data_IF_484040425588
#
_entry.id   IF_484040425588
#
_cell.length_a   1.000
_cell.length_b   1.000
_cell.length_c   1.000
_cell.angle_alpha   90.00
_cell.angle_beta   90.00
_cell.angle_gamma   90.00
#
_symmetry.space_group_name_H-M   'P 1'
#
loop_
_entity.id
_entity.type
_entity.pdbx_description
1 polymer ?
#
# COMPACT_ATOMS: atom_id res chain seq x y z
N UNK A 1 26.45 54.75 4.23
CA UNK A 1 25.16 53.93 3.41
C UNK A 1 25.53 52.76 3.93
N UNK A 2 24.61 51.30 3.93
CA UNK A 2 24.98 50.12 4.02
C UNK A 2 23.44 49.85 4.21
N UNK A 3 23.15 49.54 2.86
CA UNK A 3 21.75 48.89 2.88
C UNK A 3 21.45 47.43 3.26
N UNK A 4 20.73 47.03 4.25
CA UNK A 4 20.82 45.63 5.10
C UNK A 4 20.11 45.42 4.21
N UNK A 5 20.18 44.10 3.22
CA UNK A 5 19.57 43.27 2.18
C UNK A 5 19.27 42.07 3.23
N UNK A 6 17.32 42.63 3.18
CA UNK A 6 17.01 41.32 4.27
C UNK A 6 16.53 40.26 3.28
N UNK A 7 17.09 39.03 3.16
CA UNK A 7 16.46 37.60 2.61
C UNK A 7 15.57 37.39 3.12
N UNK A 8 14.36 37.94 3.14
CA UNK A 8 12.96 36.78 3.50
C UNK A 8 13.02 35.87 2.41
N UNK A 9 13.77 34.45 3.69
CA UNK A 9 13.58 33.09 3.06
C UNK A 9 12.53 32.47 3.62
N UNK A 10 11.36 32.93 2.84
CA UNK A 10 10.20 32.23 2.77
C UNK A 10 10.10 30.61 2.49
N UNK A 11 10.33 30.07 3.86
CA UNK A 11 10.44 28.48 3.93
C UNK A 11 9.07 28.19 4.02
N UNK A 12 8.66 27.82 2.59
CA UNK A 12 7.25 27.52 2.23
C UNK A 12 7.20 25.56 3.29
N UNK A 13 7.17 25.15 3.87
CA UNK A 13 7.21 24.10 4.92
C UNK A 13 5.87 23.28 3.59
N UNK A 14 5.89 22.78 2.94
CA UNK A 14 4.71 22.45 1.79
C UNK A 14 4.54 20.93 2.45
N UNK A 15 3.42 21.10 3.83
CA UNK A 15 3.04 19.69 4.25
C UNK A 15 1.81 19.33 2.87
N UNK A 16 1.43 18.19 3.35
CA UNK A 16 0.08 17.46 2.82
C UNK A 16 -0.70 18.36 2.47
N UNK A 17 -1.15 19.11 0.47
CA UNK A 17 -1.87 20.17 0.79
C UNK A 17 -3.26 19.59 0.78
N UNK A 18 -4.43 19.64 1.68
CA UNK A 18 -6.03 19.35 1.66
C UNK A 18 -6.79 20.62 1.58
N UNK A 19 -7.49 20.38 0.76
CA UNK A 19 -8.50 20.90 0.34
C UNK A 19 -10.20 20.81 0.17
N UNK A 20 -10.95 21.13 1.28
CA UNK A 20 -12.24 21.41 1.22
C UNK A 20 -12.71 21.37 -0.12
N UNK A 21 -13.52 19.95 -0.65
CA UNK A 21 -13.88 20.26 -1.94
C UNK A 21 -15.24 21.15 -2.70
N UNK A 22 -15.69 21.44 -1.12
CA UNK A 22 -16.70 22.61 -1.27
C UNK A 22 -16.02 24.02 -1.62
N UNK A 23 -14.81 24.59 -1.62
CA UNK A 23 -14.38 25.46 -1.57
C UNK A 23 -13.90 25.64 -3.13
N UNK A 24 -13.46 24.44 -4.10
CA UNK A 24 -13.25 24.47 -5.34
C UNK A 24 -13.99 25.63 -6.28
N UNK A 25 -12.86 26.52 -6.52
CA UNK A 25 -13.89 27.30 -7.82
C UNK A 25 -13.88 27.10 -9.18
N UNK A 26 -12.66 26.05 -9.26
CA UNK A 26 -12.25 26.01 -10.59
C UNK A 26 -12.38 24.30 -10.71
N UNK A 27 -12.10 23.98 -12.31
CA UNK A 27 -12.36 22.17 -12.68
C UNK A 27 -11.45 21.77 -13.61
N UNK A 28 -10.76 20.89 -13.61
CA UNK A 28 -10.49 20.21 -12.17
C UNK A 28 -9.48 20.71 -11.29
N UNK A 29 -9.78 19.90 -9.69
CA UNK A 29 -9.87 20.93 -8.58
C UNK A 29 -8.36 19.66 -7.91
N UNK A 30 -7.73 20.10 -7.37
CA UNK A 30 -6.95 18.94 -6.62
C UNK A 30 -7.07 19.12 -5.66
N UNK A 31 -7.00 18.01 -4.89
CA UNK A 31 -8.26 18.28 -3.17
C UNK A 31 -6.85 17.78 -2.02
N UNK A 32 -5.94 17.04 -2.51
CA UNK A 32 -4.91 16.55 -1.68
C UNK A 32 -4.09 16.21 -2.78
N UNK A 33 -2.67 16.41 -1.99
CA UNK A 33 -1.57 16.14 -2.90
C UNK A 33 -0.42 15.86 -1.53
N UNK A 34 0.27 14.90 -2.07
CA UNK A 34 1.71 14.66 -0.86
C UNK A 34 2.62 14.01 -2.08
N UNK A 35 3.70 15.68 -1.95
CA UNK A 35 5.30 14.69 -3.09
C UNK A 35 6.11 13.98 -2.01
N UNK A 36 5.66 13.95 -0.82
CA UNK A 36 6.87 13.66 0.38
C UNK A 36 8.29 13.72 0.17
N UNK A 37 8.42 15.56 0.27
CA UNK A 37 9.15 16.35 0.43
C UNK A 37 9.56 15.98 2.05
N UNK A 38 8.91 15.49 3.04
CA UNK A 38 9.21 15.14 4.08
C UNK A 38 8.05 14.22 4.16
N UNK A 39 7.44 13.32 5.36
CA UNK A 39 6.90 12.80 5.75
C UNK A 39 5.42 13.47 7.22
N UNK A 40 4.27 13.38 6.26
CA UNK A 40 3.46 14.63 6.96
C UNK A 40 2.87 13.72 7.82
N UNK A 41 2.67 13.97 9.26
CA UNK A 41 2.43 13.52 10.61
C UNK A 41 1.24 13.45 10.63
N UNK A 42 0.29 14.56 10.23
CA UNK A 42 -0.99 15.14 10.60
C UNK A 42 -1.85 14.56 9.66
N UNK A 43 -1.30 13.64 8.10
CA UNK A 43 -2.14 12.73 7.36
C UNK A 43 -1.51 11.51 7.53
N UNK A 44 -0.55 11.00 7.75
CA UNK A 44 0.00 9.61 7.36
C UNK A 44 0.60 9.28 8.93
N UNK A 45 -0.49 8.08 9.63
CA UNK A 45 -0.13 7.03 10.73
C UNK A 45 0.36 5.85 9.61
N UNK A 46 1.35 5.28 11.21
CA UNK A 46 1.93 3.67 10.63
C UNK A 46 1.11 2.93 11.71
N UNK A 47 1.15 2.12 10.70
CA UNK A 47 0.51 0.41 11.44
C UNK A 47 1.64 0.20 12.25
N UNK A 48 1.23 -0.43 13.65
CA UNK A 48 2.23 -0.71 14.71
C UNK A 48 1.57 -2.26 15.08
N UNK A 49 2.30 -3.16 14.47
CA UNK A 49 1.79 -4.48 14.73
C UNK A 49 2.32 -6.40 13.72
N UNK A 50 2.40 -7.05 14.65
CA UNK A 50 2.90 -8.42 14.06
C UNK A 50 1.68 -9.22 13.76
N UNK A 51 0.48 -8.93 13.88
CA UNK A 51 -0.88 -9.71 13.60
C UNK A 51 -1.06 -10.50 12.08
N UNK A 52 -0.16 -9.35 11.07
CA UNK A 52 -0.42 -10.26 10.00
C UNK A 52 -1.50 -10.50 8.96
N UNK A 53 -1.72 -9.17 8.90
CA UNK A 53 -2.67 -8.78 7.66
C UNK A 53 -4.04 -9.45 7.73
N UNK A 54 -4.71 -10.45 8.10
CA UNK A 54 -5.36 -11.53 7.94
C UNK A 54 -4.68 -12.87 6.84
N UNK A 55 -3.42 -11.98 6.07
CA UNK A 55 -2.76 -13.48 5.37
C UNK A 55 -1.47 -14.08 6.09
N UNK A 56 -1.28 -13.98 7.35
CA UNK A 56 -0.31 -14.04 8.06
C UNK A 56 1.46 -13.91 7.68
N UNK A 57 1.03 -13.00 7.00
CA UNK A 57 2.11 -11.47 6.70
C UNK A 57 3.45 -11.87 7.48
N UNK A 58 4.43 -12.52 7.24
CA UNK A 58 6.03 -12.55 7.86
C UNK A 58 6.91 -10.89 8.29
N UNK A 59 5.63 -10.39 7.97
CA UNK A 59 6.81 -9.09 8.97
C UNK A 59 6.03 -8.36 10.08
N UNK A 60 6.84 -7.46 11.06
CA UNK A 60 6.25 -6.31 11.64
C UNK A 60 6.31 -5.45 11.48
N UNK A 61 5.06 -4.33 11.35
CA UNK A 61 5.24 -2.98 10.67
C UNK A 61 5.21 -2.46 11.83
N UNK A 62 6.12 -1.43 11.23
CA UNK A 62 6.64 -0.51 12.66
C UNK A 62 7.21 0.80 12.32
N UNK A 63 7.09 2.51 12.81
CA UNK A 63 7.25 3.12 12.74
C UNK A 63 8.60 3.30 13.37
N UNK A 64 9.64 2.88 11.91
CA UNK A 64 11.23 2.99 12.01
C UNK A 64 11.38 3.36 10.83
N UNK A 65 12.42 4.95 11.26
CA UNK A 65 13.05 5.21 10.18
C UNK A 65 14.01 4.56 8.93
N UNK A 66 14.81 3.17 9.87
CA UNK A 66 15.73 2.77 8.87
C UNK A 66 14.77 1.74 7.59
N UNK A 67 13.41 1.38 7.93
CA UNK A 67 12.44 0.47 7.13
C UNK A 67 11.28 1.90 6.35
N UNK A 68 11.09 2.92 6.74
CA UNK A 68 10.28 3.90 6.32
C UNK A 68 10.60 5.35 6.43
N UNK A 69 11.24 6.50 5.51
CA UNK A 69 11.37 7.92 5.27
C UNK A 69 11.41 8.31 4.18
N UNK A 70 11.14 9.69 3.97
CA UNK A 70 11.01 10.40 2.69
C UNK A 70 12.84 10.70 2.32
N UNK A 71 13.09 11.11 1.33
CA UNK A 71 14.09 11.72 0.25
C UNK A 71 13.78 11.81 -0.60
N UNK A 72 14.60 12.93 -1.33
CA UNK A 72 14.50 13.22 -2.97
C UNK A 72 12.48 13.00 -3.47
N UNK A 73 12.25 13.97 -2.75
CA UNK A 73 10.50 14.05 -3.05
C UNK A 73 10.32 12.66 -3.29
N UNK A 74 10.04 11.58 -2.28
CA UNK A 74 9.43 10.25 -2.27
C UNK A 74 9.60 9.63 -1.18
N UNK A 75 8.58 8.98 -0.99
CA UNK A 75 8.37 8.10 -0.03
C UNK A 75 9.05 7.14 0.27
N UNK A 76 10.30 6.03 1.29
CA UNK A 76 10.20 4.88 0.91
C UNK A 76 10.01 3.74 2.40
N UNK A 77 9.34 2.77 1.17
CA UNK A 77 9.40 1.98 2.34
C UNK A 77 10.29 0.40 2.06
N UNK A 78 11.02 0.49 2.94
CA UNK A 78 12.04 -0.93 2.43
C UNK A 78 12.05 -1.85 3.95
N UNK A 79 11.72 -3.49 3.73
CA UNK A 79 11.57 -4.04 4.45
C UNK A 79 13.09 -4.32 4.88
N UNK A 80 13.53 -4.92 6.06
CA UNK A 80 14.85 -4.91 6.48
C UNK A 80 14.49 -6.25 7.39
N UNK A 81 15.84 -7.08 8.32
CA UNK A 81 15.47 -8.59 8.70
C UNK A 81 15.36 -7.58 10.60
N UNK A 82 14.30 -8.21 11.05
CA UNK A 82 14.50 -8.11 12.55
C UNK A 82 15.36 -8.01 13.39
N UNK A 83 16.31 -9.04 13.08
CA UNK A 83 17.83 -9.12 13.45
C UNK A 83 18.65 -7.96 13.48
N UNK A 84 18.68 -6.90 12.36
CA UNK A 84 19.05 -5.58 11.92
C UNK A 84 19.04 -4.96 13.14
N UNK A 85 17.74 -4.63 13.80
CA UNK A 85 17.49 -3.87 14.85
C UNK A 85 17.44 -4.36 16.33
N UNK A 86 17.14 -5.57 16.49
CA UNK A 86 17.28 -6.32 18.08
C UNK A 86 18.82 -7.12 18.37
N UNK A 87 19.71 -7.34 17.06
CA UNK A 87 20.44 -8.21 17.07
C UNK A 87 20.19 -9.56 17.20
N UNK A 88 21.27 -10.22 16.40
CA UNK A 88 21.16 -11.83 15.60
C UNK A 88 20.56 -12.50 16.79
N UNK A 89 19.75 -13.23 16.36
CA UNK A 89 18.83 -14.69 17.13
C UNK A 89 18.02 -14.28 18.32
N UNK A 90 17.61 -12.83 18.17
CA UNK A 90 16.37 -12.33 19.04
C UNK A 90 15.47 -12.63 17.93
N UNK A 91 15.16 -12.85 16.95
CA UNK A 91 13.79 -13.53 16.62
C UNK A 91 13.79 -15.19 17.21
N UNK A 92 14.52 -15.79 17.24
CA UNK A 92 14.23 -17.35 17.87
C UNK A 92 14.57 -16.84 19.59
N UNK A 93 14.61 -16.04 20.16
CA UNK A 93 14.57 -16.41 21.75
C UNK A 93 13.86 -14.85 22.54
N UNK A 94 14.00 -13.65 21.84
CA UNK A 94 13.43 -12.57 22.25
C UNK A 94 11.94 -11.96 22.37
N UNK A 95 11.82 -11.19 23.40
CA UNK A 95 10.10 -10.65 23.34
C UNK A 95 10.12 -9.21 22.69
N UNK A 96 9.28 -9.61 21.83
CA UNK A 96 8.83 -7.99 20.93
C UNK A 96 7.69 -7.26 21.50
N UNK A 97 7.84 -6.58 22.14
CA UNK A 97 6.33 -6.08 22.71
C UNK A 97 6.18 -4.76 21.48
N UNK A 98 5.62 -4.15 21.26
CA UNK A 98 4.96 -2.94 20.53
C UNK A 98 4.64 -1.75 21.51
N UNK A 99 4.03 -2.31 22.79
CA UNK A 99 3.57 -0.84 23.44
C UNK A 99 4.54 -0.01 24.28
N UNK A 100 4.06 0.86 23.29
CA UNK A 100 4.61 2.48 24.07
C UNK A 100 6.27 2.54 23.50
N UNK A 101 6.52 1.78 22.17
CA UNK A 101 7.71 1.25 21.97
C UNK A 101 9.00 2.64 21.95
N UNK A 102 8.53 3.51 21.35
CA UNK A 102 9.48 4.68 20.38
C UNK A 102 9.09 5.90 21.58
N UNK A 103 8.31 5.71 22.87
CA UNK A 103 7.57 6.47 23.65
C UNK A 103 6.22 6.85 23.10
N UNK A 104 6.01 8.64 23.50
CA UNK A 104 4.26 8.79 23.06
C UNK A 104 3.82 8.78 21.62
N UNK A 105 2.85 8.05 21.33
CA UNK A 105 1.76 7.85 20.05
C UNK A 105 2.56 6.52 19.28
N UNK A 106 3.60 5.69 19.44
CA UNK A 106 3.86 4.88 18.94
C UNK A 106 3.55 3.82 19.97
N UNK A 107 2.05 3.68 19.46
CA UNK A 107 1.35 2.28 20.14
C UNK A 107 1.04 1.08 19.43
N UNK A 108 1.05 0.47 19.64
CA UNK A 108 0.38 -0.87 18.58
C UNK A 108 -1.11 -0.35 18.16
N UNK A 109 -1.35 -0.69 16.79
CA UNK A 109 -2.44 -0.45 16.29
C UNK A 109 -3.36 -1.34 16.07
N UNK A 110 -2.66 -2.45 16.37
CA UNK A 110 -3.60 -3.70 15.95
C UNK A 110 -3.23 -5.13 17.03
N UNK A 111 -3.78 -5.07 18.19
CA UNK A 111 -3.42 -6.78 18.67
C UNK A 111 -3.84 -8.08 18.56
N UNK A 112 -4.62 -8.09 17.82
CA UNK A 112 -5.29 -9.29 16.61
C UNK A 112 -4.25 -10.52 16.95
N UNK A 113 -4.28 -11.56 16.98
CA UNK A 113 -3.10 -12.80 16.60
C UNK A 113 -2.08 -12.68 17.31
N UNK A 114 -1.74 -11.97 18.62
CA UNK A 114 -0.54 -11.51 19.18
C UNK A 114 0.23 -10.47 18.80
N UNK A 115 -0.90 -9.35 17.90
CA UNK A 115 -0.14 -8.45 17.43
C UNK A 115 1.11 -7.68 17.88
N UNK A 116 0.68 -7.20 19.36
CA UNK A 116 1.46 -5.99 19.93
C UNK A 116 2.61 -6.79 20.73
N UNK A 117 2.56 -7.93 20.70
CA UNK A 117 3.50 -8.93 21.69
C UNK A 117 3.57 -10.21 21.82
N UNK A 118 5.24 -10.58 21.11
CA UNK A 118 5.41 -12.33 20.62
C UNK A 118 6.82 -11.98 21.33
N UNK A 119 7.04 -13.73 22.22
CA UNK A 119 8.04 -14.29 22.72
C UNK A 119 8.78 -15.37 21.53
N UNK A 120 9.74 -15.55 20.88
CA UNK A 120 10.39 -15.91 19.93
C UNK A 120 10.79 -17.23 20.77
N UNK A 121 10.71 -17.96 20.02
CA UNK A 121 11.41 -20.15 20.79
C UNK A 121 11.90 -20.39 19.59
N UNK A 122 12.59 -21.36 19.59
CA UNK A 122 13.02 -22.41 18.58
C UNK A 122 11.55 -22.87 17.46
N UNK A 123 10.37 -22.91 17.59
CA UNK A 123 9.71 -23.66 16.44
C UNK A 123 8.57 -22.12 16.64
N UNK A 124 8.31 -20.99 17.47
CA UNK A 124 7.25 -19.80 16.79
C UNK A 124 8.52 -18.73 17.05
N UNK A 125 8.53 -18.26 15.94
CA UNK A 125 9.76 -17.10 15.72
C UNK A 125 8.84 -15.62 15.89
N UNK A 126 9.37 -14.92 16.57
CA UNK A 126 9.23 -13.33 16.15
C UNK A 126 9.35 -13.15 14.65
N UNK A 127 8.01 -12.08 13.94
CA UNK A 127 8.04 -11.71 12.49
C UNK A 127 9.48 -11.62 12.11
N UNK A 128 10.01 -12.52 10.98
CA UNK A 128 11.47 -12.02 11.11
C UNK A 128 11.97 -11.34 9.93
N UNK A 129 11.17 -10.19 9.74
CA UNK A 129 11.17 -8.68 9.02
C UNK A 129 10.52 -7.65 9.73
N UNK A 130 11.17 -6.66 9.69
CA UNK A 130 10.65 -5.04 9.66
C UNK A 130 9.97 -4.52 8.12
N UNK A 131 8.85 -3.46 7.99
CA UNK A 131 8.42 -3.20 7.14
C UNK A 131 7.78 -2.22 7.75
N UNK A 132 7.00 -1.35 6.92
CA UNK A 132 5.97 -0.10 7.30
C UNK A 132 4.75 -0.63 6.12
N UNK A 133 3.51 -0.31 7.05
CA UNK A 133 2.13 0.11 6.50
C UNK A 133 1.62 1.44 7.04
N UNK A 134 1.81 2.65 6.01
CA UNK A 134 1.58 3.83 6.08
C UNK A 134 -0.26 3.89 5.98
N UNK A 135 -0.72 4.54 6.48
CA UNK A 135 -2.43 4.83 6.23
C UNK A 135 -2.32 6.54 6.49
N UNK A 136 -3.42 6.96 5.71
CA UNK A 136 -3.94 8.20 5.53
C UNK A 136 -5.06 8.33 6.42
N UNK A 137 -5.37 7.01 7.21
CA UNK A 137 -6.77 7.55 8.17
C UNK A 137 -6.87 8.45 9.23
N UNK A 138 -6.14 8.99 9.74
CA UNK A 138 -6.09 10.54 10.52
C UNK A 138 -6.87 11.69 9.58
N UNK A 139 -6.05 11.76 8.82
CA UNK A 139 -5.72 13.18 8.01
C UNK A 139 -6.97 13.34 6.72
N UNK A 140 -6.98 12.01 5.62
CA UNK A 140 -7.25 12.39 4.50
C UNK A 140 -8.23 10.90 4.16
N UNK A 141 -9.49 11.50 4.15
CA UNK A 141 -10.01 10.33 3.29
C UNK A 141 -10.92 10.77 2.27
N UNK A 142 -11.24 10.10 1.20
CA UNK A 142 -12.06 10.26 -0.22
C UNK A 142 -13.53 9.38 -0.77
N UNK A 143 -14.40 10.22 -1.11
CA UNK A 143 -14.99 9.74 -1.69
C UNK A 143 -14.87 10.61 -3.09
N UNK A 144 -15.32 9.07 -4.48
CA UNK A 144 -15.29 9.73 -5.76
C UNK A 144 -13.82 10.87 -6.12
N UNK A 145 -13.44 10.46 -7.53
CA UNK A 145 -12.82 11.04 -8.00
C UNK A 145 -11.48 10.76 -8.73
N UNK A 146 -10.26 11.39 -9.77
CA UNK A 146 -9.56 10.43 -10.07
C UNK A 146 -8.29 10.48 -9.01
N UNK A 147 -7.79 9.54 -8.81
CA UNK A 147 -6.62 9.33 -7.70
C UNK A 147 -5.51 8.65 -8.62
N UNK A 148 -4.13 9.50 -8.19
CA UNK A 148 -2.91 9.03 -9.34
C UNK A 148 -1.66 8.77 -8.38
N UNK A 149 -1.66 7.65 -8.38
CA UNK A 149 -0.04 7.01 -7.13
C UNK A 149 0.81 6.66 -8.34
N UNK A 150 2.01 7.26 -8.00
CA UNK A 150 3.29 6.97 -9.15
C UNK A 150 4.28 6.50 -8.33
N UNK A 151 4.67 5.56 -8.75
CA UNK A 151 5.68 4.35 -7.67
C UNK A 151 6.26 3.64 -8.37
N UNK A 152 7.42 2.97 -8.02
CA UNK A 152 8.12 1.53 -8.43
C UNK A 152 8.25 0.64 -7.34
N UNK A 153 7.97 -0.63 -7.57
CA UNK A 153 7.81 -1.84 -7.35
C UNK A 153 9.66 -2.17 -6.25
N UNK A 154 9.52 -2.68 -5.78
CA UNK A 154 10.37 -3.03 -4.77
C UNK A 154 11.30 -4.58 -5.64
N UNK A 155 12.80 -4.93 -5.62
CA UNK A 155 13.04 -6.31 -6.06
C UNK A 155 13.50 -6.63 -4.63
N UNK A 156 12.96 -8.14 -4.83
CA UNK A 156 13.21 -9.04 -3.40
C UNK A 156 12.38 -10.18 -3.21
N UNK A 157 12.76 -11.08 -3.06
CA UNK A 157 12.15 -12.42 -2.78
C UNK A 157 10.91 -12.12 -2.29
N UNK A 158 9.55 -12.87 -1.91
CA UNK A 158 8.36 -12.94 -1.15
C UNK A 158 7.95 -11.58 -0.59
N UNK A 159 8.78 -9.94 -1.19
CA UNK A 159 7.92 -9.19 -1.05
C UNK A 159 6.75 -8.43 -1.74
N UNK A 160 5.78 -8.18 -0.89
CA UNK A 160 4.34 -8.10 -1.57
C UNK A 160 3.72 -6.53 -1.28
N UNK A 161 4.37 -5.61 -2.27
CA UNK A 161 4.17 -4.59 -2.24
C UNK A 161 2.47 -4.02 -2.33
N UNK A 162 1.36 -3.43 -1.63
CA UNK A 162 0.40 -2.77 -2.10
C UNK A 162 0.18 -1.09 -1.77
N UNK A 163 -0.64 -0.61 -2.86
CA UNK A 163 -1.18 0.56 -3.25
C UNK A 163 -2.92 0.14 -2.83
N UNK A 164 -3.64 0.29 -1.99
CA UNK A 164 -4.58 -0.03 -1.62
C UNK A 164 -5.39 1.19 -0.53
N UNK A 165 -6.96 0.37 -0.34
CA UNK A 165 -7.68 1.49 0.08
C UNK A 165 -8.73 0.76 0.70
N UNK A 166 -9.01 1.52 1.98
CA UNK A 166 -10.18 0.72 3.04
C UNK A 166 -10.98 1.90 3.16
N UNK A 167 -12.30 1.82 3.36
CA UNK A 167 -13.21 2.89 3.91
C UNK A 167 -13.19 3.08 5.34
N UNK A 168 -13.16 4.54 6.07
CA UNK A 168 -13.24 5.14 7.01
C UNK A 168 -13.71 5.01 8.31
N UNK A 169 -15.17 4.24 7.68
CA UNK A 169 -15.56 3.85 8.74
C UNK A 169 -16.45 2.54 7.85
N UNK A 170 -17.13 1.95 8.89
CA UNK A 170 -17.43 0.06 8.60
C UNK A 170 -18.78 0.32 8.50
N UNK A 171 -19.90 1.31 7.37
CA UNK A 171 -21.10 1.54 7.77
C UNK A 171 -21.89 -0.08 7.44
N UNK A 172 -21.42 -0.85 6.88
CA UNK A 172 -21.98 -1.66 6.01
C UNK A 172 -21.67 -3.43 6.85
N UNK A 173 -20.89 -3.21 7.83
CA UNK A 173 -20.00 -4.25 8.67
C UNK A 173 -19.01 -4.28 8.42
N UNK A 174 -18.20 -5.37 8.50
CA UNK A 174 -17.22 -6.03 8.61
C UNK A 174 -16.51 -6.38 7.10
N UNK A 175 -15.11 -6.34 7.23
CA UNK A 175 -14.72 -7.00 5.68
C UNK A 175 -15.52 -8.47 5.24
N UNK A 176 -15.82 -8.46 3.83
CA UNK A 176 -15.82 -7.17 2.97
C UNK A 176 -16.97 -6.42 2.65
N UNK A 177 -17.95 -6.40 3.35
CA UNK A 177 -18.86 -6.17 3.76
C UNK A 177 -18.71 -4.36 3.43
N UNK A 178 -18.09 -3.88 3.59
CA UNK A 178 -17.47 -2.23 3.39
C UNK A 178 -16.14 -2.06 2.68
N UNK A 179 -16.15 -2.98 1.84
CA UNK A 179 -15.16 -2.96 0.93
C UNK A 179 -13.80 -2.93 0.63
N UNK A 180 -13.20 -3.08 -0.21
CA UNK A 180 -11.41 -2.75 -0.39
C UNK A 180 -11.23 -2.29 -1.69
N UNK A 181 -10.29 -1.46 -2.14
CA UNK A 181 -9.90 -1.54 -3.49
C UNK A 181 -8.43 -1.22 -3.18
N UNK A 182 -7.73 -2.46 -4.09
CA UNK A 182 -6.69 -2.57 -4.48
C UNK A 182 -6.28 -1.80 -5.40
N UNK A 183 -5.53 -0.38 -6.12
CA UNK A 183 -5.06 -0.04 -6.78
C UNK A 183 -3.80 -0.77 -7.32
N UNK A 184 -3.02 -1.39 -6.68
CA UNK A 184 -1.71 -2.07 -7.04
C UNK A 184 -1.60 -3.03 -6.18
N UNK A 185 -1.52 -4.35 -6.59
CA UNK A 185 -1.01 -5.34 -5.76
C UNK A 185 0.34 -5.93 -7.05
N UNK A 186 1.46 -6.33 -6.32
CA UNK A 186 2.44 -6.97 -6.78
C UNK A 186 3.30 -8.14 -5.95
N UNK A 187 4.20 -8.40 -6.78
CA UNK A 187 5.30 -9.45 -5.75
C UNK A 187 6.82 -8.89 -6.34
N UNK A 188 7.46 -8.77 -5.19
CA UNK A 188 8.90 -8.09 -5.86
C UNK A 188 10.35 -9.34 -6.33
N UNK A 189 9.37 -10.29 -6.76
CA UNK A 189 10.48 -11.58 -7.18
C UNK A 189 11.19 -11.42 -8.31
N UNK A 190 11.90 -11.55 -8.17
CA UNK A 190 12.70 -11.35 -10.00
C UNK A 190 12.55 -12.38 -11.04
N UNK A 191 12.38 -13.75 -10.48
CA UNK A 191 12.08 -15.23 -10.75
C UNK A 191 11.14 -15.89 -10.21
N UNK A 192 9.78 -15.48 -10.69
CA UNK A 192 8.80 -16.92 -9.57
C UNK A 192 7.56 -16.96 -10.89
N UNK A 193 8.20 -17.51 -12.21
CA UNK A 193 7.15 -17.57 -13.19
C UNK A 193 6.34 -16.86 -13.51
N UNK A 194 5.15 -16.89 -13.59
CA UNK A 194 4.52 -15.70 -14.58
C UNK A 194 3.64 -15.40 -13.06
N UNK A 195 4.17 -14.81 -12.19
CA UNK A 195 3.83 -14.48 -10.96
C UNK A 195 4.96 -13.14 -10.13
N UNK A 196 6.19 -12.91 -10.62
CA UNK A 196 6.43 -11.99 -10.32
C UNK A 196 6.35 -10.61 -10.65
N UNK A 197 7.69 -9.71 -10.05
CA UNK A 197 7.77 -8.23 -10.80
C UNK A 197 7.17 -7.92 -12.04
N UNK A 198 7.30 -8.50 -13.06
CA UNK A 198 6.40 -8.35 -14.20
C UNK A 198 5.22 -8.11 -14.13
N UNK A 199 4.89 -8.91 -13.47
CA UNK A 199 2.84 -8.82 -13.05
C UNK A 199 2.84 -7.75 -11.99
N UNK A 200 1.29 -6.74 -12.10
CA UNK A 200 0.51 -6.52 -10.98
C UNK A 200 -1.13 -6.81 -10.88
N UNK A 201 -1.48 -6.92 -10.03
CA UNK A 201 -3.04 -6.93 -9.99
C UNK A 201 -3.81 -5.47 -9.16
N UNK A 202 -4.85 -5.57 -10.02
CA UNK A 202 -5.87 -4.86 -9.30
C UNK A 202 -7.23 -5.42 -8.81
N UNK A 203 -8.07 -4.91 -7.58
CA UNK A 203 -8.85 -5.45 -6.99
C UNK A 203 -10.03 -5.53 -6.65
N UNK A 204 -10.66 -5.33 -6.51
CA UNK A 204 -11.96 -4.84 -5.25
C UNK A 204 -12.91 -5.81 -4.51
N UNK A 205 -12.80 -6.00 -3.41
CA UNK A 205 -12.79 -7.45 -2.39
C UNK A 205 -14.45 -6.38 -1.73
N UNK A 206 -15.49 -7.64 -1.97
CA UNK A 206 -16.99 -6.85 -2.21
C UNK A 206 -17.48 -8.21 -1.85
N UNK A 207 -18.16 -8.21 -0.67
CA UNK A 207 -19.59 -9.36 -0.06
C UNK A 207 -20.27 -9.35 1.26
N UNK A 208 -21.21 -9.81 1.85
CA UNK A 208 -21.89 -9.81 3.02
C UNK A 208 -20.45 -10.70 3.93
N UNK A 209 -20.17 -11.17 3.72
CA UNK A 209 -18.91 -11.70 4.84
C UNK A 209 -17.98 -12.63 3.86
N UNK A 210 -16.55 -12.62 4.84
CA UNK A 210 -15.57 -13.78 4.44
C UNK A 210 -15.74 -14.47 2.87
N UNK A 211 -16.97 -15.75 3.68
CA UNK A 211 -16.96 -16.75 2.67
C UNK A 211 -17.38 -16.49 1.04
N UNK A 212 -18.51 -15.00 1.07
CA UNK A 212 -18.40 -14.81 -0.19
C UNK A 212 -18.08 -13.20 -0.41
N UNK A 213 -16.63 -13.67 -0.48
CA UNK A 213 -15.94 -12.72 -1.27
C UNK A 213 -15.67 -12.37 -3.07
N UNK A 214 -16.64 -11.39 -3.36
CA UNK A 214 -16.63 -11.91 -5.18
C UNK A 214 -15.42 -11.06 -5.52
N UNK A 215 -14.45 -10.90 -4.84
CA UNK A 215 -12.87 -10.57 -5.63
C UNK A 215 -12.92 -10.82 -7.20
N UNK A 216 -12.94 -12.30 -7.66
CA UNK A 216 -12.94 -13.14 -8.66
C UNK A 216 -13.86 -12.07 -9.85
N UNK A 217 -14.77 -11.49 -9.59
CA UNK A 217 -15.45 -10.69 -10.62
C UNK A 217 -15.09 -9.37 -10.89
N UNK A 218 -14.25 -8.92 -9.88
CA UNK A 218 -13.56 -7.71 -10.10
C UNK A 218 -12.18 -7.55 -9.76
N UNK A 219 -11.63 -8.53 -10.46
CA UNK A 219 -9.96 -8.13 -10.26
C UNK A 219 -9.20 -8.34 -11.58
N UNK A 220 -8.47 -7.97 -11.95
CA UNK A 220 -7.18 -7.91 -13.70
C UNK A 220 -5.65 -7.69 -13.07
N UNK A 221 -5.53 -9.04 -13.87
CA UNK A 221 -3.95 -9.06 -13.53
C UNK A 221 -3.23 -8.07 -15.41
N UNK A 222 -2.45 -7.57 -15.03
CA UNK A 222 -1.62 -6.93 -16.17
C UNK A 222 0.19 -6.89 -15.95
N UNK A 223 0.70 -7.18 -17.12
CA UNK A 223 2.36 -7.01 -17.12
C UNK A 223 2.69 -5.68 -17.63
N UNK A 224 3.96 -5.18 -16.98
CA UNK A 224 4.73 -3.82 -16.78
C UNK A 224 5.37 -3.93 -18.36
N UNK A 225 5.21 -2.84 -18.84
CA UNK A 225 5.03 -2.60 -20.42
C UNK A 225 7.28 -2.18 -20.52
N UNK A 226 7.58 -2.20 -19.71
CA UNK A 226 9.45 -2.01 -19.84
C UNK A 226 9.89 -3.49 -19.11
N UNK A 227 8.74 -4.44 -19.09
CA UNK A 227 9.49 -5.82 -18.37
C UNK A 227 8.92 -6.22 -17.00
N UNK A 228 9.46 -5.24 -16.49
CA UNK A 228 8.93 -5.14 -14.80
C UNK A 228 8.81 -4.03 -14.18
N UNK A 229 7.68 -3.93 -13.13
CA UNK A 229 7.16 -3.01 -12.37
C UNK A 229 8.58 -2.39 -11.37
N UNK A 230 9.55 -2.78 -11.23
CA UNK A 230 10.87 -2.21 -10.39
C UNK A 230 11.80 -2.19 -11.30
N UNK A 231 11.79 -2.12 -12.84
CA UNK A 231 12.56 -1.31 -13.48
C UNK A 231 12.46 0.43 -13.73
N UNK A 232 11.02 0.54 -13.71
CA UNK A 232 11.05 2.40 -13.59
C UNK A 232 9.94 2.72 -13.02
N UNK A 233 9.46 3.65 -13.04
CA UNK A 233 8.25 4.32 -12.27
C UNK A 233 7.00 4.44 -13.13
N UNK A 234 5.86 3.81 -12.59
CA UNK A 234 4.73 3.92 -13.64
C UNK A 234 3.41 4.98 -12.54
N UNK A 235 2.33 4.90 -13.33
CA UNK A 235 0.94 5.69 -12.91
C UNK A 235 0.02 4.71 -12.99
N UNK A 236 -0.38 4.61 -11.56
CA UNK A 236 -1.63 3.81 -11.30
C UNK A 236 -2.83 4.67 -10.87
N UNK A 237 -3.88 4.92 -11.69
CA UNK A 237 -4.82 5.59 -11.66
C UNK A 237 -6.28 4.62 -11.45
N UNK A 238 -6.96 5.47 -10.40
CA UNK A 238 -8.54 4.92 -10.82
C UNK A 238 -9.05 6.26 -10.99
N UNK A 239 -10.12 6.20 -12.12
CA UNK A 239 -11.36 7.50 -12.45
C UNK A 239 -12.42 6.42 -11.37
N UNK A 240 -12.80 6.87 -10.06
CA UNK A 240 -13.94 6.55 -9.57
C UNK A 240 -14.84 7.85 -9.61
N UNK A 241 -16.34 7.21 -9.94
CA UNK A 241 -17.41 8.02 -9.69
C UNK A 241 -18.83 7.25 -8.84
N UNK A 242 -19.52 7.89 -9.16
CA UNK A 242 -21.20 7.72 -8.02
C UNK A 242 -21.48 5.94 -8.77
N UNK A 243 -20.85 5.98 -10.56
CA UNK A 243 -21.36 4.63 -10.87
C UNK A 243 -20.68 3.80 -11.48
N UNK A 244 -19.11 3.73 -11.77
CA UNK A 244 -18.13 2.90 -11.61
C UNK A 244 -16.86 3.11 -11.22
N UNK A 245 -15.53 2.17 -11.49
CA UNK A 245 -14.24 2.61 -11.32
C UNK A 245 -13.34 2.11 -12.28
N UNK A 246 -12.87 2.68 -13.26
CA UNK A 246 -12.00 2.62 -13.83
C UNK A 246 -10.97 2.82 -13.59
N UNK A 247 -9.74 1.65 -13.90
CA UNK A 247 -8.49 1.42 -13.12
C UNK A 247 -7.24 1.61 -14.58
N UNK A 248 -6.42 1.92 -14.41
CA UNK A 248 -5.48 2.49 -15.22
C UNK A 248 -3.63 2.26 -14.66
N UNK A 249 -3.14 1.93 -15.59
CA UNK A 249 -1.27 1.48 -15.82
C UNK A 249 -1.08 2.68 -16.61
N UNK A 250 -0.02 3.59 -16.35
CA UNK A 250 0.29 4.34 -17.58
C UNK A 250 -0.55 4.84 -18.46
N UNK A 251 -1.85 5.16 -17.88
CA UNK A 251 -2.85 5.43 -18.58
C UNK A 251 -3.16 5.01 -19.71
N UNK A 252 -2.88 3.55 -19.49
CA UNK A 252 -3.50 2.03 -19.96
C UNK A 252 -4.79 1.88 -19.77
N UNK A 253 -6.14 1.73 -19.97
CA UNK A 253 -7.43 1.23 -19.23
C UNK A 253 -7.31 -0.50 -18.71
N UNK A 254 -6.92 -0.56 -17.43
CA UNK A 254 -6.95 -2.25 -17.04
C UNK A 254 -8.38 -3.24 -16.87
N UNK A 255 -8.68 -2.37 -16.26
CA UNK A 255 -10.04 -2.89 -15.64
C UNK A 255 -11.21 -1.79 -15.63
N UNK A 256 -12.10 -2.33 -15.63
CA UNK A 256 -13.47 -1.48 -15.25
C UNK A 256 -14.74 -2.00 -15.02
N UNK A 257 -15.49 -1.48 -13.73
CA UNK A 257 -16.33 -2.27 -12.97
C UNK A 257 -17.01 -0.94 -12.69
N UNK A 258 -18.41 -1.55 -13.57
CA UNK A 258 -19.96 -1.15 -13.12
C UNK A 258 -20.84 -2.61 -13.13
N UNK A 259 -21.74 -1.95 -11.88
CA UNK A 259 -22.07 -3.24 -11.46
C UNK A 259 -23.72 -3.20 -12.09
N UNK A 260 -23.87 -2.45 -13.17
CA UNK A 260 -25.00 -2.41 -13.69
C UNK A 260 -26.08 -1.32 -13.14
N UNK A 261 -26.53 -2.27 -11.91
CA UNK A 261 -27.80 -1.88 -11.00
C UNK A 261 -27.54 -1.37 -9.60
N UNK A 262 -26.78 -2.47 -9.83
CA UNK A 262 -25.80 -2.21 -7.75
C UNK A 262 -25.17 -3.57 -7.85
N UNK A 263 -24.18 -3.31 -6.65
CA UNK A 263 -23.08 -4.52 -6.29
C UNK A 263 -24.03 -6.10 -5.64
N UNK A 264 -25.12 -5.76 -5.15
CA UNK A 264 -26.13 -6.73 -4.70
C UNK A 264 -26.55 -7.74 -5.67
N UNK A 265 -27.07 -6.74 -6.87
CA UNK A 265 -27.42 -7.66 -8.12
C UNK A 265 -26.56 -8.70 -9.10
N UNK A 266 -24.88 -8.13 -8.82
CA UNK A 266 -24.02 -8.18 -9.44
C UNK A 266 -23.07 -9.48 -8.86
N UNK A 267 -23.96 -9.75 -7.80
CA UNK A 267 -23.60 -11.05 -6.84
C UNK A 267 -23.93 -11.64 -7.70
N UNK A 268 -25.55 -11.82 -7.85
CA UNK A 268 -26.28 -13.19 -8.09
C UNK A 268 -26.75 -13.68 -6.82
N UNK A 269 -26.52 -12.99 -5.72
CA UNK A 269 -27.01 -14.26 -4.64
C UNK A 269 -28.73 -14.19 -4.40
N UNK A 270 -29.43 -13.52 -4.93
CA UNK A 270 -30.83 -13.32 -4.89
C UNK A 270 -31.34 -12.29 -3.28
N UNK A 271 -32.17 -13.57 -2.87
CA UNK A 271 -32.85 -13.19 -1.59
C UNK A 271 -32.72 -14.76 -0.43
N UNK A 272 -31.88 -15.56 -0.54
CA UNK A 272 -31.10 -16.56 0.23
C UNK A 272 -30.29 -15.83 1.37
N UNK A 273 -29.68 -14.79 0.98
CA UNK A 273 -28.93 -14.08 2.05
C UNK A 273 -29.61 -12.70 2.50
N UNK A 274 -29.12 -11.67 3.78
CA UNK A 274 -29.44 -10.73 3.98
C UNK A 274 -28.55 -9.06 3.43
N UNK A 275 -28.91 -8.63 2.33
CA UNK A 275 -28.41 -7.72 1.60
C UNK A 275 -28.09 -6.55 2.93
N UNK A 276 -26.54 -6.63 2.91
CA UNK A 276 -25.98 -5.27 3.90
C UNK A 276 -26.09 -3.99 3.35
N UNK A 277 -26.26 -3.92 2.03
CA UNK A 277 -26.15 -2.72 0.92
C UNK A 277 -27.93 -1.94 0.74
N UNK A 278 -29.12 -2.33 1.44
CA UNK A 278 -30.24 -1.53 1.05
C UNK A 278 -30.38 -0.36 0.99
N UNK A 279 -29.22 0.49 2.32
CA UNK A 279 -29.18 1.46 2.11
C UNK A 279 -28.17 2.85 1.64
N UNK A 280 -27.35 1.62 0.74
CA UNK A 280 -26.19 2.62 -0.11
C UNK A 280 -26.71 2.56 -2.01
N UNK A 281 -26.25 3.80 -2.01
CA UNK A 281 -26.08 3.93 -3.75
C UNK A 281 -25.73 2.77 -4.48
N UNK A 282 -25.96 2.77 -5.90
CA UNK A 282 -25.45 2.00 -6.89
C UNK A 282 -24.08 1.35 -6.79
N UNK A 283 -22.81 2.08 -6.13
CA UNK A 283 -21.65 1.45 -6.08
C UNK A 283 -21.57 0.83 -4.64
N UNK A 284 -22.57 0.47 -3.65
CA UNK A 284 -22.37 0.26 -2.38
C UNK A 284 -21.71 -1.17 -2.33
N UNK A 285 -20.49 -1.39 -1.55
CA UNK A 285 -19.92 -0.85 -0.77
C UNK A 285 -18.76 0.61 -1.29
N UNK A 286 -18.46 0.85 -2.32
CA UNK A 286 -17.75 2.04 -2.96
C UNK A 286 -17.98 3.29 -3.04
N UNK A 287 -19.22 3.63 -1.73
CA UNK A 287 -20.22 4.80 -2.02
C UNK A 287 -19.82 5.35 -1.03
N UNK A 288 -18.52 5.04 0.13
CA UNK A 288 -18.36 5.86 1.06
C UNK A 288 -17.16 6.37 0.65
N UNK A 289 -16.15 7.31 2.09
CA UNK A 289 -15.13 7.43 2.32
C UNK A 289 -14.07 6.65 2.84
N UNK A 290 -12.85 6.40 1.43
CA UNK A 290 -11.74 5.53 1.60
C UNK A 290 -10.53 6.46 1.80
N UNK A 291 -9.75 5.78 2.66
CA UNK A 291 -8.33 6.00 3.23
C UNK A 291 -7.19 5.18 2.51
N UNK A 292 -6.31 6.07 2.15
CA UNK A 292 -4.99 5.34 1.51
C UNK A 292 -4.04 4.46 2.73
N UNK A 293 -3.71 2.89 2.27
CA UNK A 293 -2.74 2.33 2.67
C UNK A 293 -1.77 1.94 1.85
N UNK A 294 -0.42 2.28 2.05
CA UNK A 294 0.63 1.56 1.31
C UNK A 294 1.62 0.99 2.03
N UNK A 295 1.80 -0.52 1.65
CA UNK A 295 2.90 -1.30 2.32
C UNK A 295 3.75 -1.91 1.63
N UNK A 296 4.69 -2.78 2.36
CA UNK A 296 5.16 -4.05 1.96
C UNK A 296 4.81 -5.21 3.00
N UNK A 297 4.17 -5.60 2.43
CA UNK A 297 3.79 -7.36 3.23
C UNK A 297 5.12 -8.15 3.14
N UNK A 298 5.74 -9.11 3.63
CA UNK A 298 6.54 -10.16 3.16
C UNK A 298 6.28 -11.32 3.61
N UNK A 299 5.93 -12.39 2.60
CA UNK A 299 5.39 -13.56 2.58
C UNK A 299 4.47 -13.33 2.72
N UNK A 300 3.48 -14.49 3.14
CA UNK A 300 2.14 -14.42 3.83
C UNK A 300 1.37 -16.44 3.82
N UNK A 301 0.68 -17.04 4.55
CA UNK A 301 0.04 -18.69 4.08
C UNK A 301 -1.07 -18.40 3.58
N UNK A 302 -1.62 -17.37 2.85
CA UNK A 302 -3.43 -16.94 2.26
C UNK A 302 -3.04 -17.88 0.67
N UNK A 303 -1.80 -18.22 0.44
CA UNK A 303 -1.70 -18.41 -1.15
C UNK A 303 -1.49 -17.51 -2.38
N UNK A 304 -1.00 -16.92 -1.50
CA UNK A 304 -0.64 -15.53 -2.64
C UNK A 304 0.90 -15.43 -3.15
N UNK A 305 1.61 -16.42 -2.66
CA UNK A 305 2.77 -16.83 -2.94
C UNK A 305 2.84 -18.35 -2.72
N UNK A 306 2.78 -19.14 -3.36
CA UNK A 306 2.52 -20.73 -3.57
C UNK A 306 3.64 -21.16 -3.51
N UNK A 307 3.58 -22.52 -3.03
CA UNK A 307 4.88 -23.11 -2.65
C UNK A 307 5.26 -23.64 -4.26
N UNK A 308 4.80 -24.22 -4.68
CA UNK A 308 4.71 -25.20 -6.21
C UNK A 308 4.30 -23.41 -7.18
N UNK A 309 6.30 -23.12 -7.40
CA UNK A 309 5.46 -22.17 -9.22
C UNK A 309 6.42 -23.93 -9.93
N UNK A 310 5.74 -23.66 -10.88
CA UNK A 310 6.38 -24.88 -12.02
C UNK A 310 8.05 -24.82 -12.46
N UNK A 311 8.58 -25.88 -12.53
CA UNK A 311 9.74 -26.19 -12.09
C UNK A 311 10.98 -25.83 -13.27
N UNK A 312 10.58 -25.16 -14.27
CA UNK A 312 11.57 -24.39 -14.98
C UNK A 312 12.42 -23.17 -14.29
N UNK A 313 12.17 -23.06 -13.16
CA UNK A 313 12.70 -21.70 -12.06
C UNK A 313 12.65 -22.54 -10.70
N UNK A 314 13.97 -22.08 -10.23
CA UNK A 314 14.67 -22.73 -8.64
C UNK A 314 13.41 -22.47 -7.90
N UNK A 315 12.86 -22.79 -6.72
CA UNK A 315 12.39 -22.13 -5.78
C UNK A 315 13.07 -21.37 -5.15
N UNK A 316 11.92 -20.29 -4.71
CA UNK A 316 12.53 -19.57 -4.15
C UNK A 316 13.47 -20.01 -2.92
N UNK A 317 14.73 -19.18 -2.79
CA UNK A 317 15.32 -19.83 -1.51
C UNK A 317 14.77 -19.33 -0.33
N UNK A 318 15.39 -19.70 0.90
CA UNK A 318 15.56 -19.04 1.79
C UNK A 318 16.00 -17.95 1.55
N UNK A 319 15.76 -16.54 2.04
CA UNK A 319 15.64 -15.01 2.05
C UNK A 319 17.47 -14.98 2.11
N UNK A 320 18.12 -14.52 0.69
CA UNK A 320 19.24 -14.84 0.57
C UNK A 320 20.20 -13.62 0.48
N UNK A 321 21.33 -13.22 0.50
CA UNK A 321 21.82 -12.22 1.06
C UNK A 321 22.90 -12.03 -0.56
N UNK A 322 22.15 -11.18 -1.54
CA UNK A 322 22.14 -11.14 -2.67
C UNK A 322 23.21 -9.79 -3.45
N UNK A 323 23.96 -9.54 -3.70
CA UNK A 323 24.79 -8.09 -3.89
C UNK A 323 24.18 -7.16 -5.18
N UNK A 324 24.55 -5.84 -4.78
CA UNK A 324 23.78 -5.07 -5.63
C UNK A 324 24.52 -4.42 -6.84
N UNK A 325 24.16 -3.82 -8.01
CA UNK A 325 25.03 -3.30 -8.90
C UNK A 325 24.26 -2.04 -9.28
N UNK A 326 24.98 -1.09 -9.53
CA UNK A 326 24.79 0.40 -9.98
C UNK A 326 23.83 1.01 -9.17
N UNK A 327 24.03 2.10 -9.13
CA UNK A 327 23.58 3.31 -8.60
C UNK A 327 22.63 3.92 -9.58
N UNK A 328 21.44 4.38 -9.55
CA UNK A 328 20.70 5.58 -10.21
C UNK A 328 19.52 5.91 -8.98
N UNK A 329 20.02 6.81 -8.44
CA UNK A 329 18.89 7.62 -7.78
C UNK A 329 17.94 9.14 -8.72
N UNK A 330 16.82 8.85 -9.34
CA UNK A 330 15.98 10.18 -9.59
C UNK A 330 14.63 9.68 -9.42
N UNK A 331 14.42 11.17 -8.30
CA UNK A 331 12.82 11.46 -8.33
C UNK A 331 12.69 12.16 -9.46
N UNK A 332 11.01 12.44 -9.96
CA UNK A 332 10.60 12.95 -11.32
C UNK A 332 9.49 13.95 -11.22
N UNK A 333 9.37 15.20 -10.30
CA UNK A 333 8.07 15.73 -10.34
C UNK A 333 6.77 15.13 -10.92
N UNK A 334 5.81 16.22 -11.53
CA UNK A 334 4.39 15.64 -11.85
C UNK A 334 4.33 16.84 -12.60
N UNK A 335 3.62 16.65 -14.07
CA UNK A 335 3.36 17.71 -15.09
C UNK A 335 2.17 17.10 -16.01
N UNK A 336 1.21 17.57 -16.21
CA UNK A 336 -0.04 17.19 -16.95
C UNK A 336 0.10 17.22 -18.11
N UNK A 337 -1.17 16.17 -18.94
CA UNK A 337 -1.92 16.61 -20.07
C UNK A 337 -3.12 16.65 -19.99
N UNK A 338 -4.04 17.87 -20.43
CA UNK A 338 -4.88 18.28 -20.23
C UNK A 338 -6.44 17.06 -20.77
N UNK A 339 -7.54 17.55 -19.61
CA UNK A 339 -8.62 16.38 -19.65
C UNK A 339 -9.55 17.11 -18.40
N UNK A 340 -10.55 16.82 -18.67
CA UNK A 340 -11.60 17.17 -17.89
C UNK A 340 -11.66 16.13 -16.21
N UNK A 341 -11.40 15.57 -15.47
CA UNK A 341 -11.51 14.53 -14.30
C UNK A 341 -11.57 15.23 -12.62
N UNK A 342 -12.20 15.03 -11.83
CA UNK A 342 -11.77 15.01 -10.49
C UNK A 342 -10.92 15.04 -9.70
N UNK A 343 -9.57 15.62 -9.63
CA UNK A 343 -8.09 15.11 -8.82
C UNK A 343 -7.94 14.86 -7.31
N UNK A 344 -7.60 13.94 -7.00
CA UNK A 344 -7.17 13.62 -5.99
C UNK A 344 -5.69 12.85 -5.53
N UNK A 345 -5.05 13.30 -4.75
CA UNK A 345 -3.76 12.46 -4.21
C UNK A 345 -2.71 12.43 -5.79
N UNK A 346 -1.65 13.41 -5.95
CA UNK A 346 -0.38 12.08 -5.99
C UNK A 346 0.18 12.11 -4.75
N UNK A 347 1.13 10.91 -4.91
CA UNK A 347 1.74 9.67 -4.04
C UNK A 347 2.60 9.20 -4.72
N UNK A 348 4.08 9.65 -4.57
CA UNK A 348 5.31 9.35 -4.70
C UNK A 348 5.51 8.28 -3.61
N UNK A 349 6.14 6.88 -4.08
CA UNK A 349 6.43 6.12 -3.35
C UNK A 349 7.46 4.92 -4.08
N UNK A 350 8.75 4.61 -3.17
CA UNK A 350 9.68 3.88 -3.70
C UNK A 350 10.45 3.40 -3.13
N UNK A 351 10.21 1.54 -3.43
CA UNK A 351 10.44 0.50 -2.49
C UNK A 351 11.98 -0.15 -3.45
N UNK A 352 12.89 0.13 -2.12
CA UNK A 352 14.40 -0.83 -2.36
C UNK A 352 14.61 -1.84 -1.89
N UNK A 353 15.45 -2.74 -2.47
CA UNK A 353 16.16 -3.73 -2.73
C UNK A 353 16.61 -3.90 -1.28
N UNK A 354 16.91 -5.39 -0.28
CA UNK A 354 18.01 -5.34 0.30
C UNK A 354 19.03 -5.29 0.12
N UNK A 355 19.76 -4.81 0.25
CA UNK A 355 21.44 -4.42 0.71
C UNK A 355 22.08 -5.35 1.48
N UNK A 356 23.06 -6.37 1.58
CA UNK A 356 23.75 -7.13 2.34
C UNK A 356 25.13 -6.45 2.44
N UNK A 357 25.52 -6.23 3.30
CA UNK A 357 26.60 -5.27 4.01
C UNK A 357 27.56 -6.83 4.07
N UNK A 358 28.93 -6.71 3.57
CA UNK A 358 29.87 -7.87 3.50
C UNK A 358 30.61 -7.72 4.92
N UNK A 359 30.79 -8.60 5.48
CA UNK A 359 31.64 -9.22 6.63
C UNK A 359 32.84 -9.71 5.53
N UNK A 360 34.29 -9.01 5.90
CA UNK A 360 35.49 -9.92 5.97
C UNK A 360 36.49 -9.70 6.93
N UNK A 361 37.07 -10.21 7.49
CA UNK A 361 37.29 -12.04 7.29
C UNK A 361 37.54 -13.03 8.20
#
# INVERSE_FOLDING_TARGET
>A
MKALCLLLLVGVTLAADVVDPKTCTTFPCLIFNDEFDFLDHDVWEHEITMSGGGNWEFQVYVNNRSVSYTRDSTLFIRPELTDRWKGDGFVSSGELNLWGMNGRGDVCTGNSYYGCDRFGNAVNLVNPVMSARLRSLPGFAVKYGRIEVRAKMPRGDWLWPAIWMLPRYWPYGGWPASGEIDILESRGNDDYGDLGNQYGGTTMHWGPHWPLNFYDKTTAQYTASDGSFANSFHVWRIDWTSTKIDYYVDDVLVLSVDPGTSFWDFSGLGSEYDNPWVAGEKLAPFDQKFYFLFNVAVGGTNGFFPDEVPATHPNPGPIHHHKPSSTSGMGVIVGCPAGNRVRVASVKALLYRLITSRCGR
#
